data_IF_575146179254
#
_entry.id   IF_575146179254
#
_cell.length_a   1.000
_cell.length_b   1.000
_cell.length_c   1.000
_cell.angle_alpha   90.00
_cell.angle_beta   90.00
_cell.angle_gamma   90.00
#
_symmetry.space_group_name_H-M   'P 1'
#
loop_
_entity.id
_entity.type
_entity.pdbx_description
1 polymer ?
#
# COMPACT_ATOMS: atom_id res chain seq x y z
N UNK A 1 5.85 -7.55 72.67
CA UNK A 1 5.20 -6.49 71.64
C UNK A 1 6.38 -6.63 70.96
N UNK A 2 5.84 -6.25 69.44
CA UNK A 2 4.72 -6.40 68.63
C UNK A 2 5.28 -7.12 67.33
N UNK A 3 4.82 -7.95 66.69
CA UNK A 3 4.77 -8.85 65.09
C UNK A 3 3.57 -8.11 64.35
N UNK A 4 3.88 -6.82 63.49
CA UNK A 4 3.19 -6.79 62.65
C UNK A 4 3.38 -7.00 61.00
N UNK A 5 3.15 -8.53 60.78
CA UNK A 5 1.91 -8.04 59.60
C UNK A 5 1.96 -7.46 58.09
N UNK A 6 2.86 -8.09 57.41
CA UNK A 6 2.54 -7.68 56.17
C UNK A 6 0.72 -7.91 55.79
N UNK A 7 -0.02 -7.84 55.39
CA UNK A 7 -1.44 -8.09 54.96
C UNK A 7 -1.86 -7.28 53.64
N UNK A 8 -1.72 -7.07 52.26
CA UNK A 8 -2.56 -7.31 51.12
C UNK A 8 -3.64 -6.04 51.19
N UNK A 9 -3.07 -5.24 50.65
CA UNK A 9 -3.84 -3.83 50.31
C UNK A 9 -4.58 -3.96 48.92
N UNK A 10 -4.77 -5.25 48.42
CA UNK A 10 -5.90 -5.48 47.29
C UNK A 10 -6.86 -6.31 47.78
N UNK A 11 -7.22 -6.42 48.79
CA UNK A 11 -8.69 -6.73 49.01
C UNK A 11 -10.03 -5.44 50.16
N UNK A 12 -9.20 -4.38 49.86
CA UNK A 12 -10.16 -3.46 50.23
C UNK A 12 -10.70 -2.73 49.22
N UNK A 13 -10.40 -2.87 47.95
CA UNK A 13 -10.67 -1.94 47.01
C UNK A 13 -11.93 -2.66 46.79
N UNK A 14 -12.42 -3.96 46.37
CA UNK A 14 -13.47 -4.52 46.17
C UNK A 14 -14.93 -5.18 47.27
N UNK A 15 -14.93 -4.43 48.08
CA UNK A 15 -15.92 -4.22 49.61
C UNK A 15 -16.74 -3.45 49.52
N UNK A 16 -16.82 -2.77 48.44
CA UNK A 16 -18.23 -1.76 48.58
C UNK A 16 -18.94 -1.69 46.92
N UNK A 17 -19.82 -2.46 46.65
CA UNK A 17 -20.85 -2.83 46.01
C UNK A 17 -22.31 -3.06 46.93
N UNK A 18 -22.86 -1.81 46.72
CA UNK A 18 -24.47 -2.21 46.80
C UNK A 18 -25.15 -2.50 45.75
N UNK A 19 -26.29 -3.71 46.06
CA UNK A 19 -26.72 -4.74 45.31
C UNK A 19 -27.52 -3.63 44.95
N UNK A 20 -28.01 -2.53 43.85
CA UNK A 20 -29.34 -1.97 43.40
C UNK A 20 -28.89 -1.77 41.99
N UNK A 21 -29.87 -2.63 41.63
CA UNK A 21 -30.82 -2.68 40.56
C UNK A 21 -30.29 -1.70 39.43
N UNK A 22 -30.32 -2.26 38.11
CA UNK A 22 -30.80 -1.20 36.28
C UNK A 22 -30.32 -0.21 36.27
N UNK A 23 -29.35 -0.40 35.07
CA UNK A 23 -29.60 0.08 33.73
C UNK A 23 -29.70 -0.65 32.73
N UNK A 24 -30.79 -0.59 31.95
CA UNK A 24 -31.06 -0.66 30.90
C UNK A 24 -30.65 -0.35 29.91
N UNK A 25 -30.23 -0.43 28.50
CA UNK A 25 -30.04 -0.15 27.35
C UNK A 25 -28.19 0.02 27.37
N UNK A 26 -28.40 -0.84 26.03
CA UNK A 26 -27.27 -0.95 25.24
C UNK A 26 -27.70 -2.15 24.44
N UNK A 27 -28.99 -1.62 23.68
CA UNK A 27 -29.01 -2.79 22.16
C UNK A 27 -27.79 -1.55 20.97
N UNK A 28 -26.32 -2.18 20.75
CA UNK A 28 -25.34 -1.66 19.74
C UNK A 28 -25.04 -3.35 19.73
N UNK A 29 -24.66 -3.36 18.45
CA UNK A 29 -24.75 -3.15 16.71
C UNK A 29 -24.35 -4.71 16.31
N UNK A 30 -25.06 -4.90 15.34
CA UNK A 30 -24.52 -6.07 14.19
C UNK A 30 -23.21 -5.58 14.43
N UNK A 31 -22.65 -6.81 14.42
CA UNK A 31 -21.37 -7.47 14.28
C UNK A 31 -21.62 -7.72 12.88
N UNK A 32 -21.42 -6.48 11.95
CA UNK A 32 -20.69 -6.68 10.81
C UNK A 32 -19.08 -6.82 11.50
N UNK A 33 -18.77 -7.92 10.95
CA UNK A 33 -17.63 -8.60 10.91
C UNK A 33 -17.00 -8.02 9.50
N UNK A 34 -15.73 -6.61 9.77
CA UNK A 34 -15.27 -6.21 8.74
C UNK A 34 -14.25 -7.31 7.92
N UNK A 35 -15.25 -7.47 6.43
CA UNK A 35 -14.62 -8.24 5.97
C UNK A 35 -13.55 -7.43 5.22
N UNK A 36 -12.58 -7.02 5.76
CA UNK A 36 -11.43 -6.33 5.27
C UNK A 36 -10.99 -6.94 3.87
N UNK A 37 -11.91 -7.18 3.01
CA UNK A 37 -11.67 -7.02 1.23
C UNK A 37 -11.21 -5.88 1.11
N UNK A 38 -9.85 -5.16 1.44
CA UNK A 38 -9.32 -3.98 1.54
C UNK A 38 -7.69 -4.55 1.94
N UNK A 39 -6.99 -5.73 1.67
CA UNK A 39 -5.82 -5.38 1.85
C UNK A 39 -5.34 -5.06 0.79
N UNK A 40 -4.45 -3.52 0.77
CA UNK A 40 -4.81 -2.64 -0.46
C UNK A 40 -3.22 -3.65 -1.31
N UNK A 41 -3.12 -4.45 -1.67
CA UNK A 41 -2.14 -4.84 -1.88
C UNK A 41 -1.90 -4.26 -3.68
N UNK A 42 -0.49 -4.13 -3.79
CA UNK A 42 -0.70 -3.51 -5.32
C UNK A 42 -0.17 -4.71 -6.48
N UNK A 43 -0.96 -4.61 -7.06
CA UNK A 43 -0.78 -5.35 -8.66
C UNK A 43 0.68 -5.30 -8.97
N UNK A 44 1.17 -6.29 -9.25
CA UNK A 44 2.37 -6.56 -9.71
C UNK A 44 2.63 -6.96 -10.72
N UNK A 45 2.99 -6.52 -12.14
CA UNK A 45 3.67 -6.84 -13.53
C UNK A 45 5.51 -6.90 -13.98
N UNK A 46 5.22 -7.47 -14.56
CA UNK A 46 6.73 -7.83 -15.38
C UNK A 46 7.74 -8.35 -14.22
N UNK A 47 7.29 -9.61 -13.06
CA UNK A 47 8.35 -10.10 -12.36
C UNK A 47 8.67 -11.06 -13.24
N UNK A 48 9.90 -11.93 -12.79
CA UNK A 48 10.16 -13.49 -12.49
C UNK A 48 9.19 -14.69 -12.21
N UNK A 49 8.38 -13.71 -12.17
CA UNK A 49 7.32 -14.79 -11.31
C UNK A 49 5.69 -14.54 -10.89
N UNK A 50 5.80 -14.78 -12.02
CA UNK A 50 4.24 -14.97 -12.30
C UNK A 50 3.71 -16.29 -13.01
N UNK A 51 3.70 -17.15 -12.63
CA UNK A 51 2.93 -18.54 -13.03
C UNK A 51 1.56 -17.91 -13.58
N UNK A 52 1.67 -17.88 -15.82
CA UNK A 52 0.62 -18.01 -16.71
C UNK A 52 1.42 -18.73 -17.65
N UNK A 53 0.76 -19.91 -17.28
CA UNK A 53 1.04 -21.15 -18.27
C UNK A 53 0.26 -20.19 -19.36
N UNK A 54 0.58 -20.07 -20.48
CA UNK A 54 0.09 -20.74 -22.20
C UNK A 54 1.15 -19.75 -23.11
N UNK A 55 2.14 -20.66 -23.96
CA UNK A 55 2.54 -20.44 -25.40
C UNK A 55 4.00 -19.48 -25.31
N UNK A 56 4.98 -20.52 -25.31
CA UNK A 56 6.41 -19.90 -26.57
C UNK A 56 6.10 -19.12 -28.21
N UNK A 57 6.72 -17.94 -28.32
CA UNK A 57 6.68 -17.74 -29.27
C UNK A 57 7.78 -16.37 -29.38
N UNK A 58 8.83 -16.71 -30.40
CA UNK A 58 9.71 -15.39 -30.77
C UNK A 58 8.55 -14.35 -31.33
N UNK A 59 9.00 -13.53 -31.19
CA UNK A 59 8.05 -12.28 -31.42
C UNK A 59 7.80 -11.17 -30.22
N UNK A 60 7.98 -9.54 -30.56
CA UNK A 60 8.00 -8.74 -29.94
C UNK A 60 6.43 -8.02 -29.86
N UNK A 61 5.77 -8.64 -29.10
CA UNK A 61 4.15 -8.76 -28.74
C UNK A 61 4.08 -7.75 -27.33
N UNK A 62 3.55 -6.99 -27.42
CA UNK A 62 3.54 -6.41 -26.05
C UNK A 62 2.26 -6.84 -25.38
N UNK A 63 2.70 -8.12 -24.91
CA UNK A 63 1.39 -8.77 -24.17
C UNK A 63 1.25 -8.16 -22.66
N UNK A 64 2.08 -7.32 -22.17
CA UNK A 64 2.09 -6.64 -20.60
C UNK A 64 1.56 -5.12 -20.50
N UNK A 65 1.19 -4.79 -21.70
CA UNK A 65 0.31 -3.62 -22.02
C UNK A 65 1.17 -2.44 -21.65
N UNK A 66 2.76 -2.08 -21.66
CA UNK A 66 3.88 -1.25 -21.27
C UNK A 66 5.11 -1.30 -22.13
N UNK A 67 5.39 -0.40 -22.61
CA UNK A 67 7.13 -0.50 -23.24
C UNK A 67 7.79 0.30 -22.56
N UNK A 68 9.49 0.12 -22.48
CA UNK A 68 10.26 1.02 -21.75
C UNK A 68 11.34 1.28 -23.20
N UNK A 69 11.34 2.93 -23.30
CA UNK A 69 12.68 3.08 -24.00
C UNK A 69 13.39 4.07 -23.49
N UNK A 70 14.44 3.81 -22.47
CA UNK A 70 15.35 4.37 -21.80
C UNK A 70 14.66 5.07 -20.46
N UNK A 71 14.42 6.18 -20.70
CA UNK A 71 13.96 6.96 -19.07
C UNK A 71 12.52 7.09 -19.25
N UNK A 72 11.65 6.87 -20.69
CA UNK A 72 10.24 6.94 -21.01
C UNK A 72 9.40 5.14 -21.07
N UNK A 73 8.43 5.46 -19.98
CA UNK A 73 7.38 4.45 -19.98
C UNK A 73 6.52 4.91 -20.06
N UNK A 74 5.77 3.70 -21.84
CA UNK A 74 4.51 4.39 -21.83
C UNK A 74 3.68 2.82 -21.45
N UNK A 75 2.11 3.41 -20.74
CA UNK A 75 1.58 2.70 -21.00
C UNK A 75 0.35 2.76 -21.38
N UNK A 76 -0.59 1.37 -22.07
CA UNK A 76 -1.68 1.42 -22.69
C UNK A 76 -2.77 1.30 -21.68
N UNK A 77 -3.55 2.01 -20.66
CA UNK A 77 -4.58 2.01 -20.20
C UNK A 77 -5.69 1.31 -20.24
N UNK A 78 -5.69 0.83 -21.52
CA UNK A 78 -7.20 0.25 -22.22
C UNK A 78 -6.86 -1.51 -22.04
N UNK A 79 -5.05 -1.76 -21.33
CA UNK A 79 -4.98 -3.22 -21.44
C UNK A 79 -5.34 -3.87 -20.10
N UNK A 80 -5.66 -4.94 -20.12
CA UNK A 80 -6.43 -5.68 -19.02
C UNK A 80 -5.06 -5.93 -17.67
N UNK A 81 -4.27 -5.74 -17.88
CA UNK A 81 -3.22 -5.53 -16.78
C UNK A 81 -3.21 -3.99 -15.93
N UNK A 82 -3.54 -3.24 -16.50
CA UNK A 82 -4.02 -1.83 -15.86
C UNK A 82 -5.30 -1.78 -15.29
N UNK A 83 -6.10 -2.49 -15.22
CA UNK A 83 -7.80 -2.32 -14.66
C UNK A 83 -8.03 -2.08 -13.62
N UNK A 84 -6.74 -2.01 -12.94
CA UNK A 84 -7.10 -1.64 -11.49
C UNK A 84 -7.07 -0.15 -11.29
N UNK A 85 -5.93 0.45 -11.73
CA UNK A 85 -6.00 1.95 -12.28
C UNK A 85 -7.26 2.73 -12.92
N UNK A 86 -8.50 1.54 -13.38
CA UNK A 86 -9.71 2.40 -14.01
C UNK A 86 -10.57 2.92 -12.72
N UNK A 87 -10.09 2.57 -11.40
CA UNK A 87 -10.51 3.40 -9.88
C UNK A 87 -9.47 4.05 -9.02
N UNK A 88 -10.25 5.53 -8.55
CA UNK A 88 -9.33 6.21 -7.30
C UNK A 88 -8.98 5.37 -6.12
N UNK A 89 -7.42 5.51 -6.15
CA UNK A 89 -7.12 4.48 -4.99
C UNK A 89 -6.14 3.18 -6.18
N UNK A 90 -6.63 2.75 -6.93
CA UNK A 90 -6.10 1.58 -7.65
C UNK A 90 -4.47 2.15 -8.20
N UNK A 91 -3.94 0.86 -7.78
CA UNK A 91 -1.72 1.08 -8.20
C UNK A 91 -1.37 -0.50 -8.47
N UNK A 92 -0.40 -0.24 -8.95
CA UNK A 92 -0.04 -1.16 -10.30
C UNK A 92 1.83 -1.04 -9.67
N UNK A 93 2.57 -2.04 -9.89
CA UNK A 93 3.58 -2.10 -9.72
C UNK A 93 4.62 -2.88 -11.28
N UNK A 94 4.72 -1.80 -11.99
CA UNK A 94 6.02 -2.46 -13.01
C UNK A 94 6.85 -2.39 -12.69
N UNK A 95 7.61 -3.71 -12.31
CA UNK A 95 8.93 -4.01 -11.88
C UNK A 95 9.88 -4.13 -12.29
N UNK A 96 10.08 -4.75 -13.88
CA UNK A 96 10.52 -4.36 -15.01
C UNK A 96 10.93 -2.88 -15.39
N UNK A 97 10.18 -2.08 -15.30
CA UNK A 97 10.30 -0.56 -15.38
C UNK A 97 10.68 0.21 -14.38
N UNK A 98 10.60 -0.22 -13.05
CA UNK A 98 11.33 0.76 -11.45
C UNK A 98 9.75 1.41 -11.24
N UNK A 99 8.86 1.15 -11.65
CA UNK A 99 7.51 1.96 -11.47
C UNK A 99 6.57 1.78 -10.73
N UNK A 100 6.16 2.67 -9.61
CA UNK A 100 4.76 2.53 -9.00
C UNK A 100 3.96 3.26 -9.39
N UNK A 101 2.71 3.18 -9.49
CA UNK A 101 1.63 3.82 -10.22
C UNK A 101 0.61 4.13 -9.17
N UNK A 102 -0.09 5.08 -8.98
CA UNK A 102 -1.64 5.04 -8.13
C UNK A 102 -2.43 6.33 -8.96
N UNK A 103 -3.38 6.16 -9.15
CA UNK A 103 -4.84 6.37 -9.45
C UNK A 103 -5.54 7.07 -8.35
N UNK A 104 -5.17 8.97 -8.54
CA UNK A 104 -5.20 9.42 -7.39
C UNK A 104 -6.80 10.50 -8.04
N UNK A 105 -7.20 10.57 -9.10
CA UNK A 105 -8.18 11.29 -9.65
C UNK A 105 -8.88 10.46 -11.08
N UNK A 106 -9.85 10.58 -11.16
CA UNK A 106 -10.44 10.08 -12.98
C UNK A 106 -9.70 10.70 -13.64
N UNK A 107 -8.40 11.82 -13.83
CA UNK A 107 -7.92 12.40 -14.92
C UNK A 107 -6.28 12.42 -14.34
N UNK A 108 -6.19 11.25 -13.22
CA UNK A 108 -4.77 11.78 -12.78
C UNK A 108 -4.11 10.26 -11.88
N UNK A 109 -2.83 9.99 -12.64
CA UNK A 109 -2.05 9.01 -12.47
C UNK A 109 -0.89 9.41 -11.53
N UNK A 110 -0.02 9.48 -10.68
CA UNK A 110 0.67 9.37 -10.39
C UNK A 110 1.85 8.04 -10.45
N UNK A 111 3.34 8.81 -10.14
CA UNK A 111 4.44 7.07 -10.98
C UNK A 111 5.41 7.82 -9.71
N UNK A 112 5.70 6.47 -9.43
CA UNK A 112 7.02 6.72 -8.31
C UNK A 112 7.80 5.74 -8.92
N UNK A 113 9.51 6.15 -8.03
CA UNK A 113 10.41 4.57 -7.96
C UNK A 113 9.74 3.91 -7.21
N UNK A 114 9.77 2.74 -7.69
CA UNK A 114 9.12 1.40 -6.90
C UNK A 114 10.27 0.89 -5.71
N UNK A 115 11.40 1.25 -5.87
CA UNK A 115 12.04 1.02 -4.71
C UNK A 115 12.35 1.65 -3.65
N UNK A 116 12.61 0.41 -2.48
CA UNK A 116 12.26 0.83 -1.23
C UNK A 116 13.35 2.03 -0.64
N UNK A 117 13.49 3.37 -0.65
CA UNK A 117 14.11 4.12 -0.03
C UNK A 117 15.00 3.88 1.40
N UNK A 118 14.83 2.64 2.02
CA UNK A 118 14.98 2.16 3.55
C UNK A 118 16.50 0.77 2.66
N UNK A 119 16.04 -0.30 2.32
CA UNK A 119 17.32 -0.97 1.41
C UNK A 119 16.68 -1.63 0.35
N UNK A 120 15.96 -1.14 -0.88
CA UNK A 120 16.15 -1.60 -1.83
C UNK A 120 15.22 -2.38 -2.51
N UNK A 121 14.58 -3.07 -1.67
CA UNK A 121 12.74 -3.95 -2.09
C UNK A 121 12.14 -2.80 -2.99
N UNK A 122 11.67 -3.82 -3.89
CA UNK A 122 11.10 -3.67 -5.34
C UNK A 122 9.57 -4.26 -5.34
N UNK A 123 9.10 -5.07 -4.94
CA UNK A 123 7.96 -6.04 -5.07
C UNK A 123 7.54 -6.33 -3.39
N UNK A 124 7.30 -5.45 -3.02
CA UNK A 124 6.44 -5.45 -1.57
C UNK A 124 5.98 -3.92 -1.34
N UNK A 125 4.65 -3.46 -1.89
CA UNK A 125 4.19 -2.66 -1.22
C UNK A 125 2.78 -2.70 -1.37
N UNK A 126 2.17 -1.75 -0.65
CA UNK A 126 1.01 -2.13 -0.34
C UNK A 126 0.28 -0.27 0.06
N UNK A 127 -0.74 0.01 -0.49
CA UNK A 127 -1.31 0.91 -0.57
C UNK A 127 -2.39 1.00 0.26
N UNK A 128 -1.99 2.26 1.15
CA UNK A 128 -3.05 2.29 2.68
C UNK A 128 -4.17 3.54 2.07
N UNK A 129 -4.36 3.62 1.35
CA UNK A 129 -5.23 4.49 1.01
C UNK A 129 -5.58 5.83 1.55
N UNK A 130 -4.15 6.24 2.19
CA UNK A 130 -4.29 8.12 3.06
C UNK A 130 -3.22 8.46 2.22
N UNK A 131 -3.25 8.40 1.22
CA UNK A 131 -1.92 9.05 0.38
C UNK A 131 -0.04 8.26 1.15
N UNK A 132 -0.35 7.40 1.19
CA UNK A 132 1.14 6.20 1.76
C UNK A 132 1.38 5.02 1.36
N UNK A 133 2.24 4.58 1.17
CA UNK A 133 2.81 2.86 0.50
C UNK A 133 3.37 2.62 1.68
N UNK A 134 3.14 1.36 1.86
CA UNK A 134 3.56 0.47 3.41
C UNK A 134 4.94 -0.37 2.31
N UNK A 135 6.05 -0.41 2.61
CA UNK A 135 7.26 -1.27 2.47
C UNK A 135 6.95 -2.59 3.16
N UNK A 136 6.59 -4.24 2.12
CA UNK A 136 6.26 -4.77 3.30
C UNK A 136 7.65 -5.66 4.05
N UNK A 137 8.51 -5.19 3.28
CA UNK A 137 10.07 -5.76 4.08
C UNK A 137 10.22 -5.99 5.58
N UNK A 138 10.00 -4.35 6.08
CA UNK A 138 10.37 -3.91 7.52
C UNK A 138 9.33 -3.30 7.68
N UNK A 139 8.04 -2.59 7.32
CA UNK A 139 6.59 -2.35 7.18
C UNK A 139 6.89 -0.36 7.36
N UNK A 140 8.18 -0.36 6.70
CA UNK A 140 8.44 0.94 6.50
C UNK A 140 7.53 2.10 5.22
N UNK A 141 6.87 3.23 5.98
CA UNK A 141 5.66 3.72 5.50
C UNK A 141 6.25 5.10 4.86
N UNK A 142 5.63 5.21 3.33
CA UNK A 142 6.34 6.51 2.23
C UNK A 142 5.12 7.26 2.37
N UNK A 143 5.56 8.87 2.11
CA UNK A 143 3.75 9.52 1.83
C UNK A 143 3.85 9.98 -0.05
N UNK A 144 2.85 10.01 -0.91
CA UNK A 144 2.80 9.58 -2.18
C UNK A 144 2.91 11.28 -2.53
N UNK A 145 2.54 12.58 -1.86
CA UNK A 145 2.09 14.10 -1.54
C UNK A 145 2.85 14.80 -0.89
N UNK A 146 3.15 14.04 -0.08
CA UNK A 146 4.42 15.19 1.14
C UNK A 146 5.95 15.22 1.81
N UNK A 147 6.23 15.59 2.13
CA UNK A 147 7.70 15.83 2.55
C UNK A 147 8.58 15.27 1.63
N UNK A 148 10.22 15.30 2.17
CA UNK A 148 11.11 15.72 1.42
C UNK A 148 10.92 14.07 0.51
N UNK A 149 11.75 14.00 -1.03
CA UNK A 149 11.63 12.69 -1.45
C UNK A 149 13.07 11.90 -1.30
N UNK A 150 12.68 10.68 -0.77
CA UNK A 150 14.09 10.11 -0.42
C UNK A 150 14.33 8.78 -1.45
N UNK A 151 15.59 8.86 -1.61
CA UNK A 151 16.41 7.61 -2.79
C UNK A 151 16.33 6.46 -2.72
N UNK A 152 16.12 5.76 -3.36
CA UNK A 152 16.04 4.09 -3.17
C UNK A 152 17.13 3.72 -2.25
N UNK A 153 17.26 3.29 -1.53
CA UNK A 153 18.48 2.48 -0.53
C UNK A 153 19.13 3.61 0.01
N UNK A 154 18.73 4.89 0.99
CA UNK A 154 19.48 6.30 1.02
C UNK A 154 18.89 5.75 2.73
N UNK A 155 18.54 4.18 3.34
CA UNK A 155 18.79 4.02 4.71
C UNK A 155 17.53 4.65 5.20
N UNK A 156 16.47 5.56 4.25
CA UNK A 156 15.35 6.38 5.22
C UNK A 156 14.22 5.35 5.50
N UNK A 157 13.62 5.40 6.38
CA UNK A 157 12.32 4.75 6.63
C UNK A 157 10.99 5.34 6.69
N UNK A 158 11.28 6.71 6.60
CA UNK A 158 9.90 7.90 6.28
C UNK A 158 10.64 8.79 5.27
N UNK A 159 9.56 9.16 4.74
CA UNK A 159 10.02 10.49 3.32
C UNK A 159 8.90 10.26 2.46
N UNK A 160 8.99 11.06 1.70
CA UNK A 160 8.10 11.24 0.41
C UNK A 160 8.61 9.91 -1.33
N UNK A 161 8.26 9.18 -2.23
CA UNK A 161 8.58 8.44 -2.55
C UNK A 161 8.87 9.40 -3.98
N UNK A 162 10.13 9.36 -3.95
CA UNK A 162 10.95 10.10 -5.90
C UNK A 162 9.54 9.45 -6.81
N UNK A 163 9.39 10.73 -7.36
CA UNK A 163 8.10 10.96 -7.73
C UNK A 163 8.54 11.23 -9.58
N UNK A 164 7.88 10.73 -10.62
CA UNK A 164 7.95 11.13 -11.83
C UNK A 164 7.23 11.23 -12.67
N UNK A 165 7.58 11.87 -13.54
CA UNK A 165 6.44 13.08 -14.56
C UNK A 165 5.42 12.06 -15.32
N UNK A 166 3.94 12.39 -14.96
CA UNK A 166 3.05 11.70 -15.86
C UNK A 166 2.11 12.96 -16.66
N UNK A 167 1.78 12.22 -18.03
CA UNK A 167 1.28 12.90 -18.74
C UNK A 167 0.33 11.59 -19.75
N UNK A 168 -1.04 11.67 -19.30
CA UNK A 168 -2.33 11.27 -19.79
C UNK A 168 -2.60 11.86 -21.34
N UNK A 169 -2.50 10.83 -22.16
CA UNK A 169 -3.63 11.85 -23.78
C UNK A 169 -4.18 9.65 -24.35
N UNK A 170 -5.12 10.56 -24.16
CA UNK A 170 -6.42 9.00 -24.86
C UNK A 170 -6.15 8.09 -23.76
N UNK A 171 -6.15 6.72 -24.19
CA UNK A 171 -5.69 5.83 -23.21
C UNK A 171 -4.18 5.67 -22.93
N UNK A 172 -3.24 6.47 -23.44
CA UNK A 172 -1.91 6.25 -23.76
C UNK A 172 -1.25 7.09 -22.02
N UNK A 173 -0.59 6.65 -20.61
CA UNK A 173 0.06 6.90 -19.79
C UNK A 173 1.49 6.66 -20.16
N UNK A 174 1.99 7.90 -20.15
CA UNK A 174 3.64 8.14 -20.31
C UNK A 174 4.30 9.09 -19.22
N UNK A 175 5.02 7.98 -18.80
CA UNK A 175 6.31 8.19 -17.16
C UNK A 175 7.65 8.56 -17.72
N UNK A 176 7.86 9.65 -17.63
CA UNK A 176 9.30 10.74 -17.06
C UNK A 176 9.51 10.09 -16.11
N UNK A 177 10.79 9.11 -16.16
CA UNK A 177 11.76 9.08 -14.94
C UNK A 177 12.70 9.79 -15.00
#
# INVERSE_FOLDING_TARGET
>A
MKTEKHLNKRRDFLTKACPTVVFAMFGLSFLEACSSEGTGSVNVIGGDGSNNSNTGGDGNTNTSGFTVNGNMVTVDLSSDNFKDLEAVGGNVNILNAGVLLLRVSDSQILAFDNCCPHNGAKNSWTYNNDNTFTCGVHGNIFNTDQGEEVSCGSNNTTGKLVSYTTSITDQTLTIQK
#
